data_IF_764896563056
#
_entry.id   IF_764896563056
#
_cell.length_a   1.000
_cell.length_b   1.000
_cell.length_c   1.000
_cell.angle_alpha   90.00
_cell.angle_beta   90.00
_cell.angle_gamma   90.00
#
_symmetry.space_group_name_H-M   'P 1'
#
loop_
_entity.id
_entity.type
_entity.pdbx_description
1 polymer ?
#
# COMPACT_ATOMS: atom_id res chain seq x y z
N UNK A 1 53.20 -12.27 -28.85
CA UNK A 1 53.87 -12.35 -27.29
C UNK A 1 52.27 -11.50 -26.86
N UNK A 2 51.14 -12.70 -26.51
CA UNK A 2 50.55 -13.38 -25.62
C UNK A 2 50.33 -12.00 -24.79
N UNK A 3 49.22 -11.58 -24.36
CA UNK A 3 48.81 -10.89 -23.78
C UNK A 3 47.97 -11.66 -22.77
N UNK A 4 47.78 -12.29 -21.99
CA UNK A 4 46.72 -13.15 -20.68
C UNK A 4 45.40 -12.07 -20.50
N UNK A 5 44.40 -12.59 -21.36
CA UNK A 5 42.87 -12.13 -21.05
C UNK A 5 42.31 -13.06 -20.42
N UNK A 6 42.75 -12.97 -18.82
CA UNK A 6 41.97 -13.97 -17.75
C UNK A 6 40.33 -13.11 -17.94
N UNK A 7 39.27 -13.94 -18.41
CA UNK A 7 38.43 -14.09 -18.13
C UNK A 7 37.75 -13.93 -16.88
N UNK A 8 37.51 -13.33 -16.10
CA UNK A 8 36.75 -13.30 -14.74
C UNK A 8 35.11 -13.63 -15.19
N UNK A 9 35.03 -14.94 -15.55
CA UNK A 9 33.29 -15.17 -15.74
C UNK A 9 32.43 -14.54 -14.31
N UNK A 10 31.42 -14.22 -14.79
CA UNK A 10 30.49 -13.90 -13.78
C UNK A 10 29.56 -15.32 -12.99
N UNK A 11 29.86 -15.33 -11.55
CA UNK A 11 29.16 -16.14 -10.58
C UNK A 11 27.93 -16.35 -11.15
N UNK A 12 27.85 -18.00 -11.92
CA UNK A 12 26.94 -18.45 -12.54
C UNK A 12 25.67 -18.42 -11.47
N UNK A 13 24.27 -17.87 -11.83
CA UNK A 13 22.66 -18.34 -10.85
C UNK A 13 22.72 -19.77 -9.82
N UNK A 14 22.60 -19.07 -8.69
CA UNK A 14 21.89 -19.69 -7.44
C UNK A 14 20.88 -19.68 -7.75
N UNK A 15 20.50 -20.83 -8.74
CA UNK A 15 19.17 -21.04 -9.45
C UNK A 15 18.31 -21.62 -8.10
N UNK A 16 17.52 -20.73 -7.47
CA UNK A 16 16.83 -20.79 -6.13
C UNK A 16 15.38 -21.17 -6.73
N UNK A 17 14.92 -22.77 -5.93
CA UNK A 17 14.15 -23.52 -6.17
C UNK A 17 13.03 -22.77 -6.54
N UNK A 18 12.36 -23.22 -7.59
CA UNK A 18 11.34 -22.44 -7.95
C UNK A 18 10.11 -22.80 -7.04
N UNK A 19 9.29 -21.61 -6.35
CA UNK A 19 8.35 -22.77 -5.21
C UNK A 19 7.19 -23.14 -6.26
N UNK A 20 7.32 -23.81 -6.03
CA UNK A 20 5.86 -25.03 -6.56
C UNK A 20 4.53 -23.70 -6.58
N UNK A 21 3.74 -23.93 -7.21
CA UNK A 21 2.43 -23.55 -7.54
C UNK A 21 2.10 -24.12 -6.31
N UNK A 22 1.58 -23.63 -5.21
CA UNK A 22 0.44 -24.21 -4.13
C UNK A 22 -0.93 -24.43 -4.78
N UNK A 23 -1.56 -25.79 -5.36
CA UNK A 23 -2.35 -26.51 -5.12
C UNK A 23 -2.86 -26.32 -4.35
N UNK A 24 -4.20 -25.48 -4.18
CA UNK A 24 -4.91 -24.81 -2.65
C UNK A 24 -5.59 -25.96 -3.21
N UNK A 25 -5.50 -26.96 -2.92
CA UNK A 25 -6.83 -28.39 -2.25
C UNK A 25 -7.51 -28.25 -1.23
N UNK A 26 -8.30 -27.26 -1.90
CA UNK A 26 -9.35 -26.76 -0.66
C UNK A 26 -10.17 -28.06 -0.69
N UNK A 27 -9.84 -28.98 0.36
CA UNK A 27 -10.76 -30.06 0.81
C UNK A 27 -11.60 -29.36 1.58
N UNK A 28 -13.14 -29.35 0.78
CA UNK A 28 -14.44 -28.40 1.93
C UNK A 28 -14.97 -29.60 2.50
N UNK A 29 -14.51 -29.41 4.33
CA UNK A 29 -15.27 -30.70 4.99
C UNK A 29 -16.56 -29.42 5.45
N UNK A 30 -17.46 -29.18 4.82
CA UNK A 30 -18.82 -28.74 5.23
C UNK A 30 -19.88 -30.08 5.18
N UNK A 31 -19.73 -30.81 5.54
CA UNK A 31 -21.23 -31.92 5.58
C UNK A 31 -21.07 -32.93 6.61
N UNK A 32 -20.37 -32.33 8.10
CA UNK A 32 -20.91 -33.25 9.07
C UNK A 32 -21.54 -32.58 10.27
N UNK A 33 -21.52 -31.39 10.08
CA UNK A 33 -22.87 -30.46 11.53
C UNK A 33 -24.40 -30.21 11.09
N UNK A 34 -24.83 -31.57 10.64
CA UNK A 34 -26.40 -31.29 10.85
C UNK A 34 -27.06 -32.23 11.84
N UNK A 35 -26.24 -33.36 12.72
CA UNK A 35 -26.72 -33.78 13.66
C UNK A 35 -26.11 -33.64 14.62
N UNK A 36 -27.07 -32.53 15.85
CA UNK A 36 -27.45 -32.90 16.85
C UNK A 36 -27.91 -31.44 17.35
N UNK A 37 -28.94 -31.39 17.92
CA UNK A 37 -29.41 -30.63 19.07
C UNK A 37 -31.35 -31.41 19.01
N UNK A 38 -31.44 -31.82 20.25
CA UNK A 38 -32.88 -32.24 20.91
C UNK A 38 -34.07 -30.81 20.65
N UNK A 39 -35.08 -31.12 20.75
CA UNK A 39 -36.18 -30.26 20.94
C UNK A 39 -36.58 -29.84 22.52
N UNK A 40 -36.74 -28.70 22.42
CA UNK A 40 -37.19 -27.75 23.56
C UNK A 40 -38.72 -27.63 23.06
N UNK A 41 -39.21 -28.27 23.98
CA UNK A 41 -40.64 -28.23 24.31
C UNK A 41 -41.23 -27.49 25.42
N UNK A 42 -41.95 -26.19 24.50
CA UNK A 42 -42.45 -24.80 25.06
C UNK A 42 -43.73 -24.69 24.71
N UNK A 43 -45.18 -23.93 25.71
CA UNK A 43 -46.10 -24.21 24.91
C UNK A 43 -47.16 -23.63 24.19
N UNK A 44 -48.00 -24.20 23.72
CA UNK A 44 -48.92 -23.78 22.87
C UNK A 44 -49.33 -22.24 23.12
N UNK A 45 -49.46 -21.23 22.30
CA UNK A 45 -50.61 -20.34 21.99
C UNK A 45 -50.88 -20.23 20.18
N UNK A 46 -52.52 -20.76 20.45
CA UNK A 46 -52.93 -20.29 18.65
C UNK A 46 -53.14 -18.73 18.61
N UNK A 47 -51.96 -18.56 17.44
CA UNK A 47 -53.02 -17.55 16.67
C UNK A 47 -52.74 -18.08 14.98
N UNK A 48 -53.54 -18.35 14.17
CA UNK A 48 -53.85 -17.86 12.76
C UNK A 48 -53.23 -16.74 12.50
N UNK A 49 -52.03 -16.89 12.12
CA UNK A 49 -51.51 -16.04 10.43
C UNK A 49 -51.00 -16.85 9.28
N UNK A 50 -52.02 -17.22 8.57
CA UNK A 50 -52.21 -17.50 7.25
C UNK A 50 -51.11 -16.82 6.39
N UNK A 51 -49.57 -17.93 6.37
CA UNK A 51 -48.46 -17.50 5.51
C UNK A 51 -49.00 -17.37 3.84
N UNK A 52 -49.32 -15.95 3.70
CA UNK A 52 -49.08 -16.08 2.03
C UNK A 52 -48.03 -16.43 1.55
N UNK A 53 -47.91 -18.04 1.46
CA UNK A 53 -46.87 -18.66 0.29
C UNK A 53 -47.92 -19.01 -0.68
N UNK A 54 -47.63 -18.25 -2.22
CA UNK A 54 -47.93 -18.83 -2.95
C UNK A 54 -47.35 -20.04 -3.67
N UNK A 55 -47.66 -21.29 -3.56
CA UNK A 55 -47.36 -22.77 -3.98
C UNK A 55 -47.96 -22.28 -5.39
N UNK A 56 -46.63 -22.94 -6.62
CA UNK A 56 -47.45 -23.07 -7.42
C UNK A 56 -48.73 -23.95 -7.64
N UNK A 57 -49.81 -23.90 -8.21
CA UNK A 57 -51.30 -24.31 -8.36
C UNK A 57 -50.94 -26.19 -8.52
N UNK A 58 -51.69 -26.68 -8.13
CA UNK A 58 -51.59 -27.89 -8.49
C UNK A 58 -52.24 -28.03 -9.85
N UNK A 59 -52.62 -27.80 -10.10
CA UNK A 59 -53.26 -27.34 -11.92
C UNK A 59 -52.53 -27.13 -12.79
N UNK A 60 -50.73 -26.43 -12.24
CA UNK A 60 -49.86 -26.31 -13.13
C UNK A 60 -48.97 -28.00 -13.95
N UNK A 61 -49.27 -29.02 -13.30
CA UNK A 61 -48.76 -30.03 -13.38
C UNK A 61 -49.11 -30.87 -14.06
N UNK A 62 -49.17 -31.99 -15.21
CA UNK A 62 -49.03 -33.09 -15.39
C UNK A 62 -49.32 -34.50 -14.50
N UNK A 63 -50.69 -35.17 -14.31
CA UNK A 63 -51.11 -36.14 -13.49
C UNK A 63 -49.71 -37.10 -13.13
N UNK A 64 -48.49 -37.41 -13.88
CA UNK A 64 -46.89 -37.61 -13.84
C UNK A 64 -46.08 -36.87 -14.18
N UNK A 65 -45.67 -36.31 -13.04
CA UNK A 65 -44.24 -35.57 -13.36
C UNK A 65 -43.25 -36.19 -13.59
N UNK A 66 -42.75 -35.30 -14.69
CA UNK A 66 -41.68 -35.72 -15.08
C UNK A 66 -40.13 -35.34 -14.34
N UNK A 67 -39.06 -35.64 -14.41
CA UNK A 67 -37.68 -35.46 -13.57
C UNK A 67 -37.65 -33.56 -14.50
N UNK A 68 -37.70 -33.39 -15.09
CA UNK A 68 -38.30 -32.32 -15.63
C UNK A 68 -38.66 -31.09 -14.31
N UNK A 69 -40.09 -31.57 -14.44
CA UNK A 69 -40.85 -30.60 -13.20
C UNK A 69 -40.31 -30.84 -11.91
N UNK A 70 -40.03 -32.00 -11.91
CA UNK A 70 -39.25 -32.11 -10.06
C UNK A 70 -37.84 -30.97 -9.64
N UNK A 71 -37.38 -31.14 -11.06
CA UNK A 71 -36.37 -30.34 -10.80
C UNK A 71 -36.35 -28.68 -10.73
N UNK A 72 -37.48 -28.03 -11.28
CA UNK A 72 -38.21 -27.03 -10.86
C UNK A 72 -38.80 -26.88 -10.10
N UNK A 73 -39.43 -27.79 -9.46
CA UNK A 73 -39.92 -27.59 -7.84
C UNK A 73 -39.27 -27.23 -7.14
N UNK A 74 -38.05 -27.95 -7.19
CA UNK A 74 -36.87 -27.68 -6.65
C UNK A 74 -36.05 -26.73 -6.38
N UNK A 75 -35.82 -26.25 -7.60
CA UNK A 75 -34.98 -24.87 -7.95
C UNK A 75 -36.00 -23.85 -7.30
N UNK A 76 -37.27 -24.02 -7.48
CA UNK A 76 -37.65 -22.87 -6.95
C UNK A 76 -37.59 -22.72 -5.36
N UNK A 77 -38.16 -24.17 -4.86
CA UNK A 77 -37.90 -24.37 -2.93
C UNK A 77 -36.71 -24.04 -2.66
N UNK A 78 -35.88 -23.89 -3.57
CA UNK A 78 -34.31 -24.11 -3.04
C UNK A 78 -34.20 -22.61 -2.76
N UNK A 79 -34.18 -21.54 -3.96
CA UNK A 79 -34.50 -20.27 -4.36
C UNK A 79 -34.80 -19.75 -3.34
N UNK A 80 -36.06 -20.05 -2.92
CA UNK A 80 -37.02 -19.19 -1.43
C UNK A 80 -36.29 -19.87 -0.08
N UNK A 81 -35.17 -20.48 0.03
CA UNK A 81 -34.19 -21.09 1.36
C UNK A 81 -35.33 -21.78 2.23
N UNK A 82 -35.65 -22.84 1.68
CA UNK A 82 -36.31 -24.02 1.82
C UNK A 82 -35.43 -24.79 2.79
N UNK A 83 -35.34 -25.47 4.27
CA UNK A 83 -34.56 -26.06 4.54
C UNK A 83 -34.94 -27.81 3.67
N UNK A 84 -34.26 -28.42 3.44
CA UNK A 84 -34.17 -30.26 2.98
C UNK A 84 -35.26 -30.51 3.73
N UNK A 85 -35.63 -30.61 4.68
CA UNK A 85 -37.08 -31.46 5.27
C UNK A 85 -38.36 -30.89 4.68
N UNK A 86 -38.68 -29.64 4.30
CA UNK A 86 -39.50 -29.06 4.01
C UNK A 86 -39.87 -29.27 3.05
N UNK A 87 -38.60 -29.18 1.98
CA UNK A 87 -38.78 -29.73 0.96
C UNK A 87 -39.04 -31.32 0.11
N UNK A 88 -38.71 -31.85 0.99
CA UNK A 88 -39.46 -33.25 0.76
C UNK A 88 -40.46 -33.08 1.47
N UNK A 89 -41.00 -32.35 2.40
CA UNK A 89 -42.49 -32.54 2.89
C UNK A 89 -43.30 -32.13 1.60
N UNK A 90 -43.13 -31.18 1.06
CA UNK A 90 -43.54 -30.64 -0.41
C UNK A 90 -44.03 -31.64 -1.04
N UNK A 91 -42.49 -32.40 -1.36
CA UNK A 91 -42.68 -33.12 -2.62
C UNK A 91 -43.47 -34.10 -1.98
N UNK A 92 -43.69 -35.26 -1.04
CA UNK A 92 -44.39 -35.47 -0.61
C UNK A 92 -45.64 -35.32 -0.67
N UNK A 93 -46.09 -34.48 -0.17
CA UNK A 93 -47.95 -33.94 0.36
C UNK A 93 -48.13 -33.72 -1.54
N UNK A 94 -47.54 -32.58 -2.36
CA UNK A 94 -47.98 -31.97 -3.36
C UNK A 94 -47.55 -32.58 -4.27
N UNK A 95 -46.50 -32.63 -4.43
CA UNK A 95 -45.55 -33.61 -6.07
C UNK A 95 -46.30 -35.40 -5.82
N UNK A 96 -46.65 -36.04 -4.83
CA UNK A 96 -46.75 -37.18 -4.68
C UNK A 96 -45.33 -38.29 -4.56
N UNK A 97 -44.39 -37.21 -4.46
CA UNK A 97 -42.87 -37.72 -4.97
C UNK A 97 -41.99 -38.13 -3.66
N UNK A 98 -41.91 -39.12 -3.17
CA UNK A 98 -41.24 -39.97 -1.73
C UNK A 98 -40.19 -40.12 -1.96
N UNK A 99 -38.92 -39.11 -2.07
CA UNK A 99 -37.35 -39.32 -1.88
C UNK A 99 -36.77 -39.64 -0.70
N UNK A 100 -35.88 -40.04 -0.70
CA UNK A 100 -35.12 -39.63 0.92
C UNK A 100 -33.78 -38.24 0.63
N UNK A 101 -33.44 -38.00 1.62
CA UNK A 101 -32.79 -36.64 1.80
C UNK A 101 -31.52 -36.91 1.25
N UNK A 102 -30.74 -37.85 0.80
CA UNK A 102 -29.47 -38.57 0.20
C UNK A 102 -30.02 -38.45 -1.06
N UNK A 103 -31.13 -38.93 -1.55
CA UNK A 103 -31.49 -38.59 -3.14
C UNK A 103 -31.44 -36.91 -3.35
N UNK A 104 -32.04 -36.44 -2.52
CA UNK A 104 -32.44 -35.10 -2.92
C UNK A 104 -31.21 -34.31 -2.57
N UNK A 105 -29.93 -34.37 -1.79
CA UNK A 105 -28.92 -33.68 -1.86
C UNK A 105 -27.77 -34.65 -2.93
N UNK A 106 -27.82 -35.97 -3.49
CA UNK A 106 -27.69 -36.49 -5.16
C UNK A 106 -28.18 -35.35 -6.21
N UNK A 107 -29.39 -35.23 -6.24
CA UNK A 107 -30.14 -34.73 -7.35
C UNK A 107 -29.94 -33.21 -7.41
N UNK A 108 -29.37 -32.65 -6.26
CA UNK A 108 -29.32 -31.16 -5.83
C UNK A 108 -27.50 -30.86 -6.70
N UNK A 109 -26.87 -31.70 -5.99
CA UNK A 109 -25.31 -31.28 -6.72
C UNK A 109 -25.49 -31.97 -8.16
N UNK A 110 -26.19 -32.83 -8.89
CA UNK A 110 -26.12 -32.93 -10.37
C UNK A 110 -26.82 -31.81 -11.51
N UNK A 111 -28.03 -31.00 -10.43
CA UNK A 111 -28.74 -30.25 -10.86
C UNK A 111 -28.19 -29.25 -11.31
N UNK A 112 -26.88 -28.80 -10.20
CA UNK A 112 -26.62 -27.44 -9.49
C UNK A 112 -27.42 -26.42 -8.52
N UNK A 113 -28.36 -27.40 -7.78
CA UNK A 113 -29.22 -26.40 -6.72
C UNK A 113 -28.55 -26.53 -5.69
N UNK A 114 -26.87 -26.21 -5.23
CA UNK A 114 -26.66 -26.30 -3.70
C UNK A 114 -26.19 -25.13 -3.71
N UNK A 115 -25.89 -25.08 -2.46
CA UNK A 115 -26.32 -23.29 -1.66
C UNK A 115 -25.21 -22.40 -2.50
N UNK A 116 -23.92 -23.09 -2.68
CA UNK A 116 -22.73 -22.73 -3.67
C UNK A 116 -22.75 -22.56 -5.01
N UNK A 117 -23.81 -23.11 -5.82
CA UNK A 117 -23.93 -22.95 -7.32
C UNK A 117 -25.37 -21.91 -7.38
N UNK A 118 -26.04 -21.44 -6.29
CA UNK A 118 -26.91 -20.58 -6.65
C UNK A 118 -26.20 -19.17 -6.14
N UNK A 119 -26.59 -17.83 -7.05
CA UNK A 119 -26.47 -16.69 -6.95
C UNK A 119 -26.37 -16.54 -5.40
N UNK A 120 -25.12 -15.70 -4.94
CA UNK A 120 -25.56 -15.52 -3.22
C UNK A 120 -25.98 -13.76 -3.72
N UNK A 121 -27.07 -14.02 -2.76
CA UNK A 121 -27.70 -12.60 -2.55
C UNK A 121 -26.79 -11.47 -2.04
N UNK A 122 -26.72 -10.34 -2.28
CA UNK A 122 -25.76 -9.30 -1.97
C UNK A 122 -25.94 -9.31 -0.07
N UNK A 123 -25.09 -9.91 0.47
CA UNK A 123 -24.87 -9.34 2.06
C UNK A 123 -25.32 -8.34 2.31
N UNK A 124 -25.22 -7.76 1.51
CA UNK A 124 -25.37 -5.75 2.42
C UNK A 124 -27.23 -5.57 2.79
N UNK A 125 -27.38 -6.20 2.43
CA UNK A 125 -29.46 -6.22 2.71
C UNK A 125 -29.84 -7.05 4.26
N UNK A 126 -28.49 -7.95 4.63
CA UNK A 126 -29.17 -8.96 5.74
C UNK A 126 -28.32 -8.55 7.12
N UNK A 127 -27.29 -7.38 6.92
CA UNK A 127 -27.00 -7.08 8.58
C UNK A 127 -28.01 -5.98 9.26
N UNK A 128 -27.91 -6.31 10.29
CA UNK A 128 -29.12 -5.72 11.21
C UNK A 128 -28.19 -3.80 11.73
N UNK A 129 -28.80 -3.38 11.50
CA UNK A 129 -28.16 -1.97 11.31
C UNK A 129 -27.37 -1.53 12.93
N UNK A 130 -27.97 -2.23 14.19
CA UNK A 130 -26.81 -2.28 15.09
C UNK A 130 -25.92 -3.16 15.21
N UNK A 131 -25.45 -4.28 13.81
CA UNK A 131 -24.06 -5.16 13.67
C UNK A 131 -23.58 -3.73 12.91
N UNK A 132 -23.95 -3.17 12.19
CA UNK A 132 -23.34 -2.51 11.26
C UNK A 132 -22.77 -1.10 11.90
N UNK A 133 -23.43 -0.35 12.81
CA UNK A 133 -23.37 0.51 13.59
C UNK A 133 -21.75 0.62 14.30
N UNK A 134 -21.78 -0.85 14.96
CA UNK A 134 -20.50 -1.53 16.18
C UNK A 134 -19.67 -1.58 15.31
N UNK A 135 -19.47 -2.55 13.79
CA UNK A 135 -18.71 -2.36 13.04
C UNK A 135 -17.59 -1.39 12.63
N UNK A 136 -18.87 -0.48 12.15
CA UNK A 136 -18.35 0.91 11.63
C UNK A 136 -17.54 1.59 12.37
N UNK A 137 -18.44 1.72 13.85
CA UNK A 137 -17.47 2.42 14.98
C UNK A 137 -16.14 1.79 15.21
N UNK A 138 -16.02 0.63 15.64
CA UNK A 138 -14.97 -0.08 15.96
C UNK A 138 -13.93 0.13 14.87
N UNK A 139 -14.16 -0.32 13.48
CA UNK A 139 -13.43 0.36 12.37
C UNK A 139 -12.66 1.66 12.36
N UNK A 140 -13.43 2.77 12.75
CA UNK A 140 -12.93 3.96 12.62
C UNK A 140 -11.79 3.99 14.02
N UNK A 141 -12.68 3.67 15.33
CA UNK A 141 -11.61 3.21 16.17
C UNK A 141 -10.09 2.84 15.78
N UNK A 142 -10.33 1.76 14.96
CA UNK A 142 -8.63 1.45 14.29
C UNK A 142 -8.94 0.17 15.11
N UNK A 143 -10.10 -0.45 15.98
CA UNK A 143 -10.27 -1.91 16.87
C UNK A 143 -9.38 -3.35 16.19
N UNK A 144 -8.94 -4.04 16.47
CA UNK A 144 -8.34 -4.84 16.20
C UNK A 144 -9.69 -6.39 15.30
N UNK A 145 -9.23 -6.85 14.92
CA UNK A 145 -10.36 -8.03 15.03
C UNK A 145 -10.86 -8.37 15.99
N UNK A 146 -9.83 -8.90 17.13
CA UNK A 146 -10.19 -9.31 18.38
C UNK A 146 -11.24 -8.67 19.39
N UNK A 147 -10.48 -7.16 18.79
CA UNK A 147 -11.56 -6.18 19.62
C UNK A 147 -12.68 -5.99 19.42
N UNK A 148 -12.61 -5.81 18.02
CA UNK A 148 -14.15 -6.04 17.19
C UNK A 148 -15.62 -7.19 17.46
N UNK A 149 -14.54 -8.24 17.97
CA UNK A 149 -15.23 -9.65 18.21
C UNK A 149 -15.79 -8.70 19.70
N UNK A 150 -14.93 -8.77 20.83
CA UNK A 150 -15.47 -8.25 22.05
C UNK A 150 -16.45 -6.68 22.28
N UNK A 151 -16.29 -5.88 21.06
CA UNK A 151 -17.55 -5.06 21.36
C UNK A 151 -18.40 -5.46 20.28
N UNK A 152 -18.19 -6.30 19.36
CA UNK A 152 -20.17 -6.69 18.72
C UNK A 152 -20.81 -7.68 20.28
N UNK A 153 -19.83 -8.56 21.02
CA UNK A 153 -20.50 -9.17 22.23
C UNK A 153 -21.46 -7.84 22.97
N UNK A 154 -20.35 -7.36 23.62
CA UNK A 154 -20.61 -6.38 24.40
C UNK A 154 -22.03 -5.20 23.99
N UNK A 155 -21.63 -4.65 22.54
CA UNK A 155 -23.08 -4.29 22.14
C UNK A 155 -24.17 -4.75 21.39
N UNK A 156 -24.30 -5.91 20.95
CA UNK A 156 -25.79 -6.73 20.65
C UNK A 156 -25.67 -8.05 21.69
N UNK A 157 -25.24 -8.45 22.30
CA UNK A 157 -24.85 -9.94 23.07
C UNK A 157 -24.77 -11.15 22.28
N UNK A 158 -24.25 -10.70 20.98
CA UNK A 158 -23.98 -11.67 19.92
C UNK A 158 -22.56 -12.07 20.33
N UNK A 159 -22.39 -13.45 20.71
CA UNK A 159 -20.88 -13.80 20.58
C UNK A 159 -20.86 -13.94 19.04
N UNK A 160 -19.54 -13.23 18.49
CA UNK A 160 -19.07 -13.72 17.45
C UNK A 160 -17.81 -14.07 16.88
N UNK A 161 -16.72 -15.30 16.03
CA UNK A 161 -15.71 -15.52 15.68
C UNK A 161 -15.19 -14.48 14.78
N UNK A 162 -13.64 -14.30 15.09
CA UNK A 162 -13.31 -13.35 13.75
C UNK A 162 -13.68 -13.56 12.27
N UNK A 163 -13.58 -15.07 11.72
CA UNK A 163 -13.90 -15.30 10.94
C UNK A 163 -15.63 -14.33 10.26
N UNK A 164 -16.49 -14.23 11.29
CA UNK A 164 -17.67 -13.37 10.84
C UNK A 164 -17.02 -12.12 10.92
N UNK A 165 -16.37 -11.57 11.72
CA UNK A 165 -16.04 -10.22 11.79
C UNK A 165 -15.60 -9.69 10.51
N UNK A 166 -14.43 -10.48 9.93
CA UNK A 166 -13.87 -10.73 8.57
C UNK A 166 -15.03 -10.47 7.40
N UNK A 167 -15.90 -11.33 7.37
CA UNK A 167 -16.73 -11.36 6.41
C UNK A 167 -17.82 -10.39 6.57
N UNK A 168 -18.34 -9.49 7.39
CA UNK A 168 -19.01 -8.45 7.72
C UNK A 168 -17.62 -7.24 7.14
N UNK A 169 -16.84 -7.47 7.78
CA UNK A 169 -16.15 -6.34 7.01
C UNK A 169 -15.56 -6.18 5.43
N UNK A 170 -15.34 -7.20 4.58
CA UNK A 170 -15.98 -7.50 3.58
C UNK A 170 -17.62 -7.12 2.93
N UNK A 171 -18.78 -7.71 3.44
CA UNK A 171 -19.60 -7.24 2.91
C UNK A 171 -20.06 -6.14 2.96
N UNK A 172 -19.61 -5.16 4.33
CA UNK A 172 -19.37 -3.66 3.98
C UNK A 172 -17.93 -2.83 3.16
N UNK A 173 -17.27 -3.64 2.27
CA UNK A 173 -16.21 -3.14 1.93
C UNK A 173 -15.29 -2.41 2.95
N UNK A 174 -15.02 -2.79 3.73
CA UNK A 174 -13.91 -2.20 4.75
C UNK A 174 -12.99 -2.89 5.02
N UNK A 175 -11.39 -2.35 4.64
CA UNK A 175 -10.46 -3.27 4.43
C UNK A 175 -9.45 -3.12 6.25
N UNK A 176 -9.28 -4.14 6.69
CA UNK A 176 -8.54 -4.08 8.08
C UNK A 176 -6.70 -3.60 7.58
N UNK A 177 -6.12 -2.80 8.26
CA UNK A 177 -4.80 -2.84 8.14
C UNK A 177 -4.31 -3.90 8.68
N UNK A 178 -3.32 -4.52 7.82
CA UNK A 178 -2.39 -5.72 8.42
C UNK A 178 -1.22 -4.66 9.58
N UNK A 179 -0.83 -6.01 10.33
CA UNK A 179 -0.55 -5.52 12.25
C UNK A 179 -0.03 -6.79 12.00
N UNK A 180 1.23 -7.09 11.95
CA UNK A 180 1.91 -8.37 11.99
C UNK A 180 2.17 -9.00 13.41
N UNK A 181 1.76 -7.67 14.17
CA UNK A 181 2.68 -8.27 15.57
C UNK A 181 0.77 -8.44 16.42
N UNK A 182 0.00 -8.16 15.95
CA UNK A 182 -1.40 -8.28 16.50
C UNK A 182 -1.70 -9.79 15.52
N UNK A 183 -1.40 -9.71 14.17
CA UNK A 183 -1.28 -11.40 14.21
C UNK A 183 -0.40 -12.86 14.55
N UNK A 184 0.58 -12.12 15.04
CA UNK A 184 1.36 -13.25 15.82
C UNK A 184 2.56 -13.35 14.95
N UNK A 185 2.43 -12.84 13.94
CA UNK A 185 3.71 -12.97 12.63
C UNK A 185 5.07 -12.41 13.31
N UNK A 186 5.15 -11.53 13.88
CA UNK A 186 6.19 -10.77 14.25
C UNK A 186 6.18 -10.57 15.90
N UNK A 187 7.09 -10.84 16.83
CA UNK A 187 7.41 -10.35 18.25
C UNK A 187 8.08 -8.87 18.16
N UNK A 188 7.61 -8.50 18.95
CA UNK A 188 8.45 -7.16 19.73
C UNK A 188 9.56 -6.54 19.29
N UNK A 189 10.22 -7.91 20.04
CA UNK A 189 11.80 -8.38 19.77
C UNK A 189 12.22 -8.14 18.64
N UNK A 190 11.81 -9.25 17.58
CA UNK A 190 12.04 -8.94 16.01
C UNK A 190 12.05 -7.67 15.68
N UNK A 191 10.78 -6.80 15.50
CA UNK A 191 10.29 -5.68 15.67
C UNK A 191 11.63 -4.00 16.05
N UNK A 192 12.06 -4.66 16.95
CA UNK A 192 12.75 -3.91 17.75
C UNK A 192 14.18 -4.10 17.04
N UNK A 193 15.06 -5.15 16.26
CA UNK A 193 15.86 -5.35 16.12
C UNK A 193 15.59 -4.97 14.46
N UNK A 194 14.75 -5.21 13.74
CA UNK A 194 14.46 -4.67 12.66
C UNK A 194 15.01 -2.75 12.17
N UNK A 195 14.13 -2.31 13.19
CA UNK A 195 14.12 -1.02 13.76
C UNK A 195 15.71 -0.87 13.90
N UNK A 196 16.46 -1.42 14.65
CA UNK A 196 17.73 -1.37 15.21
C UNK A 196 19.00 -1.29 13.79
N UNK A 197 18.47 -2.48 13.04
CA UNK A 197 19.28 -2.84 11.90
C UNK A 197 18.92 -1.73 11.02
N UNK A 198 17.84 -1.13 10.55
CA UNK A 198 17.53 -0.18 9.37
C UNK A 198 18.24 1.17 10.09
N UNK A 199 18.47 1.48 11.35
CA UNK A 199 18.70 2.56 11.82
C UNK A 199 20.32 2.48 11.27
N UNK A 200 21.04 1.43 12.05
CA UNK A 200 22.81 1.63 11.50
C UNK A 200 23.24 0.97 10.23
N UNK A 201 22.32 -0.36 9.77
CA UNK A 201 23.03 -0.58 8.40
C UNK A 201 22.05 -0.03 6.90
N UNK A 202 21.09 0.30 7.15
CA UNK A 202 20.47 1.15 6.23
C UNK A 202 20.97 2.89 6.08
N UNK A 203 21.66 3.03 7.00
CA UNK A 203 21.85 4.01 7.46
C UNK A 203 21.00 5.51 8.53
N UNK A 204 19.65 4.62 8.33
CA UNK A 204 18.33 5.74 8.29
C UNK A 204 18.06 5.73 10.03
N UNK A 205 19.54 6.40 10.93
CA UNK A 205 19.93 6.41 12.36
C UNK A 205 18.80 7.82 12.32
N UNK A 206 18.66 8.82 11.23
CA UNK A 206 17.76 10.47 11.71
C UNK A 206 16.43 9.74 11.19
N UNK A 207 16.13 8.84 10.71
CA UNK A 207 14.49 8.60 10.48
C UNK A 207 13.73 8.73 11.58
N UNK A 208 12.51 9.38 11.58
CA UNK A 208 11.19 9.53 12.75
C UNK A 208 10.11 8.10 12.10
N UNK A 209 9.83 7.97 13.52
CA UNK A 209 8.61 6.70 13.34
C UNK A 209 7.71 6.84 12.03
N UNK A 210 7.06 7.84 11.18
CA UNK A 210 6.39 7.63 9.86
C UNK A 210 7.78 6.99 9.03
N UNK A 211 8.89 7.71 8.94
CA UNK A 211 9.85 7.26 7.58
C UNK A 211 9.89 5.73 7.98
N UNK A 212 10.59 5.25 9.25
CA UNK A 212 10.73 4.11 9.94
C UNK A 212 9.86 3.30 9.64
N UNK A 213 8.56 3.84 9.92
CA UNK A 213 7.31 2.61 9.41
C UNK A 213 7.14 2.18 7.72
N UNK A 214 7.65 3.51 6.93
CA UNK A 214 7.81 3.39 5.56
C UNK A 214 8.80 2.05 5.31
N UNK A 215 10.32 2.46 6.02
CA UNK A 215 11.28 1.11 5.71
C UNK A 215 10.96 -0.25 6.11
N UNK A 216 10.57 -0.40 7.06
CA UNK A 216 9.55 -1.48 7.53
C UNK A 216 8.97 -2.68 6.87
N UNK A 217 7.84 -1.06 6.16
CA UNK A 217 7.27 -2.13 5.08
C UNK A 217 7.84 -2.10 3.31
N UNK A 218 8.96 -1.35 3.37
CA UNK A 218 9.39 -1.29 2.01
C UNK A 218 10.40 -2.76 2.22
N UNK A 219 11.17 -2.50 2.99
CA UNK A 219 12.58 -3.32 3.03
C UNK A 219 12.30 -4.25 3.75
N UNK A 220 11.33 -4.71 4.82
CA UNK A 220 10.97 -5.97 5.26
C UNK A 220 10.03 -6.50 4.75
N UNK A 221 9.12 -5.95 4.53
CA UNK A 221 7.71 -6.22 4.28
C UNK A 221 6.96 -6.26 5.42
N UNK A 222 7.44 -5.75 6.02
CA UNK A 222 6.73 -5.77 7.92
C UNK A 222 5.61 -4.49 8.21
N UNK A 223 4.84 -5.02 8.68
CA UNK A 223 3.33 -4.21 9.01
C UNK A 223 3.44 -3.69 10.55
N UNK A 224 4.05 -2.74 11.00
CA UNK A 224 3.70 -2.57 12.62
C UNK A 224 3.09 -1.28 12.52
N UNK A 225 2.22 -0.64 13.78
CA UNK A 225 1.66 0.02 14.02
C UNK A 225 2.41 1.08 13.96
N UNK A 226 2.14 2.26 13.85
CA UNK A 226 2.71 3.83 14.08
C UNK A 226 3.17 3.80 15.59
N UNK A 227 2.64 3.74 16.57
CA UNK A 227 2.86 4.24 17.56
C UNK A 227 3.42 3.15 18.64
N UNK A 228 3.59 2.01 17.72
CA UNK A 228 4.27 1.11 18.81
C UNK A 228 5.76 1.50 18.33
N UNK A 229 6.04 1.50 16.60
CA UNK A 229 7.40 2.01 15.71
C UNK A 229 8.05 3.56 17.38
N UNK A 230 6.98 4.13 17.65
CA UNK A 230 7.05 5.32 18.29
C UNK A 230 7.44 4.74 19.75
N UNK A 231 7.06 4.02 20.20
CA UNK A 231 7.52 3.92 21.13
C UNK A 231 9.19 2.77 21.55
N UNK A 232 8.97 1.98 20.39
CA UNK A 232 10.10 1.00 20.41
C UNK A 232 11.67 2.03 19.77
N UNK A 233 10.93 3.38 18.59
CA UNK A 233 12.10 4.35 18.52
C UNK A 233 12.85 5.38 20.11
N UNK A 234 11.56 5.43 20.80
CA UNK A 234 11.75 5.93 21.76
C UNK A 234 12.57 5.85 22.85
N UNK A 235 12.16 4.16 23.28
CA UNK A 235 13.68 3.18 23.63
C UNK A 235 15.19 3.01 23.03
N UNK A 236 14.86 3.30 22.01
CA UNK A 236 16.31 3.11 20.90
C UNK A 236 17.19 4.42 20.74
N UNK A 237 16.47 5.25 20.76
CA UNK A 237 16.83 6.37 20.59
C UNK A 237 16.03 8.05 21.41
N UNK A 238 16.02 7.84 22.53
CA UNK A 238 15.34 9.22 23.20
C UNK A 238 16.42 10.13 22.80
N UNK A 239 17.07 10.56 22.62
CA UNK A 239 18.19 11.23 22.20
C UNK A 239 17.57 12.28 20.99
N UNK A 240 17.63 11.35 19.80
CA UNK A 240 17.32 11.67 18.61
C UNK A 240 15.76 12.19 18.40
N UNK A 241 14.52 11.34 19.39
CA UNK A 241 13.59 11.73 19.60
C UNK A 241 13.13 12.92 19.86
N UNK A 242 13.91 13.36 21.32
CA UNK A 242 14.19 14.90 21.94
C UNK A 242 14.55 15.79 20.92
N UNK A 243 15.37 15.99 20.14
CA UNK A 243 15.96 16.92 19.02
C UNK A 243 14.94 17.44 18.25
N UNK A 244 13.97 16.27 17.58
CA UNK A 244 12.85 16.41 16.74
C UNK A 244 12.18 17.51 17.04
N UNK A 245 11.80 17.51 18.46
CA UNK A 245 10.72 18.16 19.15
C UNK A 245 11.12 19.75 19.00
N UNK A 246 12.41 20.25 18.99
CA UNK A 246 13.18 21.16 19.07
C UNK A 246 13.18 22.25 17.74
N UNK A 247 12.95 21.50 16.52
CA UNK A 247 12.70 21.73 15.19
C UNK A 247 11.47 21.82 14.28
N UNK A 248 10.75 22.95 14.90
CA UNK A 248 9.40 22.77 14.39
C UNK A 248 9.40 24.24 13.17
N UNK A 249 9.46 23.88 11.83
CA UNK A 249 9.67 24.89 10.76
C UNK A 249 8.33 25.26 10.37
N UNK A 250 8.68 26.55 10.50
CA UNK A 250 7.54 27.58 10.15
C UNK A 250 7.00 27.13 8.54
N UNK A 251 5.78 26.62 8.53
CA UNK A 251 4.86 26.31 7.12
C UNK A 251 4.42 27.43 6.28
N UNK A 252 5.42 27.77 4.97
CA UNK A 252 4.70 28.34 4.01
C UNK A 252 4.09 27.72 2.90
N UNK A 253 2.72 28.57 2.61
CA UNK A 253 1.87 28.08 1.60
C UNK A 253 3.12 28.28 0.09
N UNK A 254 3.32 27.11 -0.43
CA UNK A 254 3.75 27.14 -1.74
C UNK A 254 2.75 26.33 -2.83
N UNK A 255 1.82 26.98 -3.74
CA UNK A 255 0.98 27.41 -4.56
C UNK A 255 1.41 27.04 -6.30
N UNK A 256 1.33 25.41 -6.74
CA UNK A 256 1.56 25.19 -8.04
C UNK A 256 0.50 24.32 -8.88
N UNK A 257 0.33 24.93 -10.19
CA UNK A 257 -1.12 24.35 -10.61
C UNK A 257 -0.61 22.79 -11.13
N UNK A 258 0.19 22.17 -11.18
CA UNK A 258 0.91 20.95 -11.37
C UNK A 258 1.88 20.29 -11.81
N UNK A 259 2.25 18.60 -12.23
CA UNK A 259 3.20 18.27 -12.78
C UNK A 259 3.96 19.12 -14.04
N UNK A 260 5.21 19.16 -13.49
CA UNK A 260 6.32 20.27 -15.05
C UNK A 260 5.34 21.47 -14.92
N UNK A 261 4.81 22.41 -13.89
CA UNK A 261 4.65 23.91 -13.81
C UNK A 261 6.08 24.67 -13.45
N UNK A 262 6.84 23.40 -12.18
CA UNK A 262 7.77 24.35 -12.12
C UNK A 262 8.70 23.32 -11.84
N UNK A 263 9.90 23.54 -12.48
CA UNK A 263 11.26 23.04 -12.03
C UNK A 263 11.87 23.77 -11.29
N UNK A 264 12.22 23.06 -10.04
CA UNK A 264 12.68 23.74 -8.94
C UNK A 264 14.94 23.53 -9.05
N UNK A 265 15.62 24.19 -9.35
CA UNK A 265 16.79 23.85 -9.34
C UNK A 265 17.73 24.82 -8.72
N UNK A 266 19.00 23.54 -8.22
CA UNK A 266 19.83 23.99 -7.10
C UNK A 266 20.74 23.38 -7.41
N UNK A 267 21.97 24.07 -7.06
CA UNK A 267 23.61 23.54 -6.31
C UNK A 267 23.60 23.27 -4.72
N UNK A 268 24.06 21.70 -4.26
CA UNK A 268 24.55 21.74 -3.02
C UNK A 268 25.73 21.37 -2.85
N UNK A 269 26.72 22.27 -1.78
CA UNK A 269 28.08 22.44 -1.74
C UNK A 269 28.81 22.05 -0.05
N UNK A 270 27.59 21.21 0.32
CA UNK A 270 27.97 20.68 1.69
C UNK A 270 28.87 19.49 1.91
N UNK A 271 29.00 19.02 0.76
CA UNK A 271 30.41 18.29 0.42
C UNK A 271 31.77 18.32 -0.83
N UNK A 272 31.16 19.30 -0.66
CA UNK A 272 32.54 20.34 -1.88
C UNK A 272 34.05 20.50 -1.24
N UNK A 273 33.87 20.25 0.40
CA UNK A 273 35.08 20.27 0.88
C UNK A 273 36.04 18.84 0.71
N UNK A 274 35.31 17.62 0.44
CA UNK A 274 35.37 16.87 -0.04
C UNK A 274 35.47 16.25 -1.51
N UNK A 275 35.49 16.91 -2.51
CA UNK A 275 35.51 17.14 -3.50
C UNK A 275 34.51 16.76 -4.57
N UNK A 276 33.04 16.56 -3.72
CA UNK A 276 31.81 16.28 -4.14
C UNK A 276 30.99 17.43 -4.32
N UNK A 277 30.10 18.29 -5.52
CA UNK A 277 28.77 18.83 -5.61
C UNK A 277 28.32 18.22 -5.84
N UNK A 278 26.91 18.83 -5.67
CA UNK A 278 25.28 17.81 -6.15
C UNK A 278 24.77 18.67 -6.99
N UNK A 279 24.19 18.85 -7.95
CA UNK A 279 23.04 19.71 -8.74
C UNK A 279 21.28 19.01 -8.87
N UNK A 280 21.18 19.96 -8.58
CA UNK A 280 19.37 18.93 -8.03
C UNK A 280 18.49 19.89 -9.09
N UNK A 281 17.40 18.84 -9.71
CA UNK A 281 15.60 19.41 -9.93
C UNK A 281 14.94 18.80 -9.54
N UNK A 282 13.83 19.10 -9.04
CA UNK A 282 13.14 18.58 -8.54
C UNK A 282 11.08 19.49 -9.27
N UNK A 283 10.31 18.10 -9.46
CA UNK A 283 9.32 19.15 -9.69
C UNK A 283 8.66 19.49 -8.47
N UNK A 284 8.29 21.15 -8.61
CA UNK A 284 7.82 21.88 -7.45
C UNK A 284 6.36 21.04 -6.80
N UNK A 285 5.41 20.88 -8.17
CA UNK A 285 4.30 20.20 -7.56
C UNK A 285 4.20 18.83 -6.25
N UNK A 286 4.80 17.75 -7.47
CA UNK A 286 4.89 16.70 -6.31
C UNK A 286 5.71 16.31 -5.94
N UNK A 287 7.29 17.10 -6.03
CA UNK A 287 7.92 16.93 -5.06
C UNK A 287 9.30 15.87 -5.62
N UNK A 288 8.96 15.45 -6.44
CA UNK A 288 9.46 14.33 -7.52
C UNK A 288 10.59 14.65 -7.98
N UNK A 289 11.77 14.18 -7.65
CA UNK A 289 13.42 14.47 -7.73
C UNK A 289 13.58 14.18 -9.36
N UNK A 290 13.31 15.12 -10.48
CA UNK A 290 13.96 14.54 -11.96
C UNK A 290 15.09 14.43 -12.14
N UNK A 291 16.50 14.90 -12.02
CA UNK A 291 17.50 14.38 -11.27
C UNK A 291 18.08 14.84 -10.53
N UNK A 292 19.45 14.30 -10.35
CA UNK A 292 20.97 14.97 -9.11
C UNK A 292 21.89 13.84 -9.94
N UNK A 293 22.82 15.35 -9.90
CA UNK A 293 24.06 14.84 -10.82
C UNK A 293 25.33 15.34 -9.78
N UNK A 294 26.54 14.49 -9.83
CA UNK A 294 27.19 14.76 -8.51
C UNK A 294 28.55 15.03 -9.91
N UNK A 295 29.40 16.21 -9.65
CA UNK A 295 30.76 16.74 -10.29
C UNK A 295 31.63 17.49 -9.42
N UNK A 296 32.63 17.11 -9.68
CA UNK A 296 33.70 18.01 -9.09
C UNK A 296 33.63 19.30 -8.70
N UNK A 297 33.24 20.15 -10.02
CA UNK A 297 32.84 21.34 -10.15
C UNK A 297 31.11 21.73 -10.12
N UNK A 298 30.37 22.87 -9.78
CA UNK A 298 29.02 22.89 -9.95
C UNK A 298 29.01 24.51 -10.73
N UNK A 299 30.37 25.24 -10.72
CA UNK A 299 30.44 26.65 -11.10
C UNK A 299 30.27 26.11 -12.86
N UNK A 300 30.15 25.67 -13.74
CA UNK A 300 30.66 25.73 -15.21
C UNK A 300 28.57 25.51 -15.36
N UNK A 301 28.45 26.34 -16.00
CA UNK A 301 27.48 26.69 -16.63
C UNK A 301 26.82 25.47 -17.51
N UNK A 302 27.87 25.34 -18.43
CA UNK A 302 27.80 24.23 -19.39
C UNK A 302 27.30 23.02 -18.69
N UNK A 303 27.47 22.44 -17.43
CA UNK A 303 27.16 21.33 -17.28
C UNK A 303 25.67 21.49 -16.21
N UNK A 304 24.94 22.19 -15.88
CA UNK A 304 23.73 22.71 -15.33
C UNK A 304 22.94 22.54 -16.63
N UNK A 305 23.14 23.44 -17.80
CA UNK A 305 22.53 23.63 -19.07
C UNK A 305 22.38 21.92 -20.01
N UNK A 306 23.69 21.23 -19.58
CA UNK A 306 23.23 20.10 -20.37
C UNK A 306 22.57 18.82 -19.10
N UNK A 307 22.33 18.89 -18.17
CA UNK A 307 21.40 18.61 -17.63
C UNK A 307 20.06 18.77 -17.52
N UNK A 308 19.55 19.79 -17.76
CA UNK A 308 18.59 20.45 -17.82
C UNK A 308 18.15 19.87 -19.48
N UNK A 309 18.88 20.23 -20.47
CA UNK A 309 18.41 19.54 -21.52
C UNK A 309 18.35 17.73 -21.60
N UNK A 310 19.28 17.10 -20.79
CA UNK A 310 18.74 15.70 -20.55
C UNK A 310 17.72 15.62 -19.89
N UNK A 311 17.34 16.15 -19.44
CA UNK A 311 15.70 15.49 -18.16
C UNK A 311 14.77 16.44 -19.11
N UNK A 312 14.84 17.51 -19.79
CA UNK A 312 13.91 17.69 -21.01
C UNK A 312 13.50 16.66 -21.86
N UNK A 313 14.51 16.29 -22.63
CA UNK A 313 14.63 15.05 -23.48
C UNK A 313 13.72 13.84 -22.91
N UNK A 314 14.40 13.23 -21.69
CA UNK A 314 13.81 12.46 -20.69
C UNK A 314 12.43 12.64 -20.16
N UNK A 315 11.99 13.55 -20.18
CA UNK A 315 10.34 13.77 -19.76
C UNK A 315 9.51 14.38 -20.83
N UNK A 316 10.33 14.77 -22.15
CA UNK A 316 9.34 14.44 -23.64
C UNK A 316 9.20 15.68 -23.69
N UNK A 317 9.70 16.65 -23.21
CA UNK A 317 9.40 18.30 -22.95
C UNK A 317 10.28 19.16 -21.76
N UNK A 318 10.15 19.91 -21.92
CA UNK A 318 10.17 21.94 -20.71
C UNK A 318 9.28 21.82 -19.95
N UNK A 319 9.40 22.29 -18.49
CA UNK A 319 8.39 22.62 -17.87
C UNK A 319 8.01 23.89 -17.76
N UNK A 320 6.96 24.25 -17.66
CA UNK A 320 6.15 25.70 -17.85
C UNK A 320 7.44 26.84 -17.30
N UNK A 321 7.52 26.49 -16.29
CA UNK A 321 8.63 27.59 -15.59
C UNK A 321 9.82 26.49 -14.89
N UNK A 322 11.12 27.73 -14.75
CA UNK A 322 12.12 26.91 -14.30
C UNK A 322 12.47 28.05 -13.06
N UNK A 323 12.75 27.18 -11.85
CA UNK A 323 13.18 28.48 -10.46
C UNK A 323 14.43 28.09 -10.22
N UNK A 324 15.59 29.30 -10.05
CA UNK A 324 16.79 29.04 -9.31
C UNK A 324 17.35 30.11 -8.87
N UNK A 325 18.35 29.97 -8.23
CA UNK A 325 19.05 31.31 -7.46
C UNK A 325 19.96 31.95 -8.63
N UNK A 326 20.35 32.88 -8.30
CA UNK A 326 20.52 33.77 -9.19
C UNK A 326 22.64 33.62 -9.24
N UNK A 327 22.78 32.77 -9.77
CA UNK A 327 24.14 32.27 -10.05
C UNK A 327 24.66 32.43 -11.50
N UNK A 328 25.86 32.38 -11.65
CA UNK A 328 26.74 31.68 -13.42
C UNK A 328 26.11 30.90 -13.86
N UNK A 329 26.19 29.75 -12.54
CA UNK A 329 26.48 28.49 -13.54
C UNK A 329 24.81 28.01 -14.14
N UNK A 330 23.83 28.98 -14.12
CA UNK A 330 22.36 28.46 -14.28
C UNK A 330 22.22 29.39 -15.69
N UNK A 331 23.02 30.11 -16.22
CA UNK A 331 23.18 30.99 -17.30
C UNK A 331 22.54 30.20 -18.79
N UNK A 332 23.28 29.26 -18.65
CA UNK A 332 22.66 28.39 -20.13
C UNK A 332 21.45 27.52 -19.95
N UNK A 333 21.13 27.33 -18.82
CA UNK A 333 20.06 26.59 -18.52
C UNK A 333 18.57 27.35 -18.62
N UNK A 334 19.05 28.81 -18.05
CA UNK A 334 18.06 29.67 -18.36
C UNK A 334 18.00 30.19 -20.18
N UNK A 335 18.91 30.04 -20.83
CA UNK A 335 19.00 30.20 -22.01
C UNK A 335 18.09 29.41 -22.77
N UNK A 336 18.37 28.32 -22.55
CA UNK A 336 17.69 27.17 -23.54
C UNK A 336 16.07 27.05 -22.69
N UNK A 337 15.51 27.08 -21.65
CA UNK A 337 14.47 27.45 -21.18
C UNK A 337 13.65 28.28 -22.05
N UNK A 338 14.43 29.80 -22.22
CA UNK A 338 13.82 30.63 -22.71
C UNK A 338 13.47 30.35 -24.38
N UNK A 339 14.68 29.84 -25.16
CA UNK A 339 14.52 29.90 -26.50
C UNK A 339 13.89 28.27 -26.94
N UNK A 340 13.77 27.35 -26.11
CA UNK A 340 12.91 26.36 -26.49
C UNK A 340 11.34 26.44 -26.13
N UNK A 341 10.94 27.49 -24.71
CA UNK A 341 9.89 27.93 -24.95
C UNK A 341 9.09 29.05 -25.87
N UNK A 342 10.14 29.38 -26.21
CA UNK A 342 9.33 30.16 -27.53
C UNK A 342 9.58 29.74 -28.73
N UNK A 343 10.57 28.62 -29.20
CA UNK A 343 10.45 27.95 -30.22
C UNK A 343 9.21 27.21 -30.47
N UNK A 344 8.91 26.34 -29.36
CA UNK A 344 6.96 25.74 -29.48
C UNK A 344 7.00 25.72 -28.76
N UNK A 345 6.50 26.62 -27.95
CA UNK A 345 5.34 27.65 -27.71
C UNK A 345 4.27 28.62 -28.02
N UNK A 346 4.86 28.90 -29.41
CA UNK A 346 4.24 30.48 -30.05
C UNK A 346 4.24 31.55 -29.65
N UNK A 347 5.31 31.88 -28.14
CA UNK A 347 4.72 32.84 -27.63
C UNK A 347 6.52 33.72 -27.55
N UNK A 348 5.75 35.07 -27.25
CA UNK A 348 6.54 36.40 -27.66
C UNK A 348 7.91 35.98 -26.72
N UNK A 349 9.50 36.77 -27.10
CA UNK A 349 10.50 36.43 -26.50
C UNK A 349 10.38 37.02 -25.19
N UNK A 350 9.60 38.17 -24.55
CA UNK A 350 8.80 38.55 -23.22
C UNK A 350 8.37 37.82 -22.89
N UNK A 351 7.46 37.13 -23.32
CA UNK A 351 6.68 36.07 -22.44
C UNK A 351 7.45 34.93 -21.61
N UNK A 352 8.15 34.44 -22.91
CA UNK A 352 9.21 33.04 -23.08
C UNK A 352 9.98 33.40 -21.56
N UNK A 353 10.42 34.64 -21.90
CA UNK A 353 11.57 35.23 -20.73
C UNK A 353 10.95 35.18 -18.64
N UNK A 354 9.31 35.03 -19.02
CA UNK A 354 8.86 35.04 -17.85
C UNK A 354 8.84 33.34 -17.24
N UNK A 355 9.11 32.62 -18.39
CA UNK A 355 9.72 31.16 -17.82
C UNK A 355 10.20 30.60 -17.01
N UNK A 356 11.73 32.03 -16.92
CA UNK A 356 12.94 31.64 -16.15
C UNK A 356 12.51 32.73 -15.23
N UNK A 357 12.82 32.20 -13.60
CA UNK A 357 12.77 32.96 -12.53
C UNK A 357 13.83 32.34 -11.72
N UNK A 358 14.81 33.94 -11.28
CA UNK A 358 15.71 33.70 -10.99
C UNK A 358 15.34 34.47 -8.78
N UNK A 359 15.26 33.70 -8.30
CA UNK A 359 14.88 33.70 -6.56
C UNK A 359 15.59 33.57 -5.72
N UNK A 360 16.20 34.10 -4.64
CA UNK A 360 16.74 33.74 -3.36
C UNK A 360 16.57 33.01 -3.41
N UNK A 361 17.80 32.13 -2.52
CA UNK A 361 17.82 30.83 -1.78
C UNK A 361 16.34 30.58 -0.93
N UNK A 362 16.33 31.68 -0.55
CA UNK A 362 15.10 31.82 0.75
C UNK A 362 14.06 31.29 -0.08
N UNK A 363 13.67 31.81 -1.41
CA UNK A 363 11.96 31.69 -1.96
C UNK A 363 12.46 30.07 -2.60
N UNK A 364 13.94 29.85 -3.06
CA UNK A 364 13.90 27.87 -3.86
C UNK A 364 13.43 27.16 -2.24
N UNK A 365 12.22 27.12 -2.13
CA UNK A 365 11.92 26.50 -0.75
C UNK A 365 12.12 24.85 -1.09
N UNK A 366 11.14 24.45 -2.09
CA UNK A 366 11.68 23.39 -2.59
C UNK A 366 12.86 22.40 -3.03
N UNK A 367 13.66 23.07 -3.22
CA UNK A 367 14.85 22.39 -3.55
C UNK A 367 16.03 22.18 -2.37
N UNK A 368 15.25 23.47 -1.30
CA UNK A 368 15.74 23.69 -0.37
C UNK A 368 15.14 22.98 0.91
N UNK A 369 13.97 22.36 0.59
CA UNK A 369 13.60 21.24 1.79
C UNK A 369 14.14 19.72 0.94
N UNK A 370 14.46 19.73 0.14
CA UNK A 370 15.33 18.35 -0.43
C UNK A 370 16.83 18.28 0.18
N UNK A 371 17.30 19.46 0.09
CA UNK A 371 19.27 19.37 0.76
C UNK A 371 18.86 19.09 2.27
N UNK A 372 18.13 20.05 2.77
CA UNK A 372 17.90 19.66 4.24
C UNK A 372 17.60 18.10 4.86
N UNK A 373 16.61 18.06 4.15
CA UNK A 373 16.44 16.63 4.24
C UNK A 373 18.14 15.33 3.84
N UNK A 374 18.38 15.39 2.80
CA UNK A 374 19.10 14.58 1.92
C UNK A 374 20.66 14.81 3.34
N UNK A 375 21.17 16.25 3.82
CA UNK A 375 21.86 16.64 4.88
C UNK A 375 21.56 16.06 6.11
N UNK A 376 20.02 16.04 6.56
CA UNK A 376 19.99 14.85 7.68
C UNK A 376 19.95 13.24 7.63
N UNK A 377 19.30 13.18 6.54
CA UNK A 377 19.33 11.60 6.49
C UNK A 377 20.22 10.23 5.79
N UNK A 378 21.22 11.19 4.73
CA UNK A 378 22.54 11.10 4.22
C UNK A 378 24.01 11.56 4.39
N UNK A 379 24.16 12.94 4.25
CA UNK A 379 25.41 13.51 4.22
C UNK A 379 25.99 13.30 5.87
N UNK A 380 25.36 13.51 6.78
CA UNK A 380 26.11 13.43 7.57
C UNK A 380 26.11 11.84 7.61
N UNK A 381 25.94 10.69 8.05
CA UNK A 381 26.63 9.36 7.98
C UNK A 381 27.87 9.67 6.59
N UNK A 382 27.84 9.74 5.22
CA UNK A 382 29.06 10.27 4.52
C UNK A 382 30.19 10.82 5.14
N UNK A 383 29.95 12.17 5.64
CA UNK A 383 30.84 13.00 6.49
C UNK A 383 30.94 12.25 7.72
N UNK A 384 30.74 11.57 8.58
CA UNK A 384 30.78 10.86 9.40
C UNK A 384 31.99 9.74 9.02
N UNK A 385 31.91 9.01 8.09
CA UNK A 385 32.73 7.58 7.37
C UNK A 385 33.91 8.47 6.61
N UNK A 386 33.66 9.74 6.09
CA UNK A 386 34.69 10.34 5.67
C UNK A 386 35.93 10.88 6.69
N UNK A 387 35.36 11.32 7.67
CA UNK A 387 36.23 11.27 8.58
C UNK A 387 36.82 10.48 9.59
N UNK A 388 36.54 9.34 9.54
CA UNK A 388 36.64 8.13 9.92
C UNK A 388 38.00 7.46 9.38
N UNK A 389 37.37 7.53 8.20
CA UNK A 389 38.88 6.83 7.15
C UNK A 389 39.94 7.97 7.08
N UNK A 390 39.73 9.24 7.33
CA UNK A 390 40.99 10.64 7.42
C UNK A 390 41.53 10.03 8.57
N UNK A 391 41.25 10.02 10.23
CA UNK A 391 42.01 9.30 11.11
C UNK A 391 42.68 8.39 10.80
N UNK A 392 42.15 7.20 10.41
CA UNK A 392 42.48 6.00 10.23
C UNK A 392 43.88 6.20 9.04
N UNK A 393 43.60 7.19 8.50
CA UNK A 393 44.84 7.41 7.81
C UNK A 393 44.85 6.88 6.02
N UNK A 394 43.49 6.29 5.76
CA UNK A 394 43.60 5.63 4.97
C UNK A 394 42.68 6.64 3.37
N UNK A 395 42.74 7.91 3.64
CA UNK A 395 42.12 9.09 2.38
C UNK A 395 42.76 10.21 3.25
N UNK A 396 43.56 11.44 2.34
CA UNK A 396 44.07 12.50 2.49
C UNK A 396 43.00 13.18 1.62
N UNK A 397 42.98 14.49 2.06
CA UNK A 397 42.24 15.38 1.77
C UNK A 397 43.21 16.67 0.82
N UNK A 398 44.49 16.56 1.21
CA UNK A 398 45.21 17.16 0.55
C UNK A 398 45.81 16.43 -1.17
N UNK A 399 45.32 15.26 -0.91
CA UNK A 399 46.17 14.79 -2.19
C UNK A 399 44.65 14.72 -3.19
N UNK A 400 45.32 15.28 -4.22
CA UNK A 400 44.35 15.79 -5.51
C UNK A 400 43.58 14.69 -5.86
N UNK A 401 44.40 13.34 -6.44
CA UNK A 401 43.73 11.90 -6.86
C UNK A 401 43.02 11.54 -6.06
N UNK A 402 43.11 11.25 -4.90
CA UNK A 402 41.96 10.75 -3.91
C UNK A 402 40.81 11.51 -3.39
N UNK A 403 41.20 13.12 -3.61
CA UNK A 403 39.56 14.02 -4.23
C UNK A 403 38.83 13.77 -5.22
N UNK A 404 39.26 13.43 -6.28
CA UNK A 404 38.52 13.23 -7.12
C UNK A 404 38.36 11.56 -7.58
N UNK A 405 38.75 10.29 -7.06
CA UNK A 405 38.78 9.28 -7.50
C UNK A 405 37.88 8.65 -6.77
N UNK A 406 37.07 9.12 -6.02
CA UNK A 406 35.98 8.08 -5.04
C UNK A 406 34.71 8.57 -5.66
N UNK A 407 34.36 8.32 -7.23
CA UNK A 407 33.34 7.99 -7.48
C UNK A 407 32.29 6.66 -7.57
#
# INVERSE_FOLDING_TARGET
MTDHYQSFTRPTNLQMPNPRPAEHHYIHVWDVYDQKHPPIRGKSEASSASSCVSYPDRSDFPDVLSESDIREVIASLVSQGQPGGEILRFLQQECGVSISLRTLNRRRAEWCLRNCDLPKRPLSSSLSPQIKASILSSHQQRFTVSQMCSRLTEDTGRDVCHRTIERYLVCMDLKQRRNDIADGTVTRETAKCLIDHARTQLLAHSAGYRRMRQILIQEYQTHIPRLLVNEILAELDPQGMAGRLRHACKRRVFRVAGPNHIWSADGHDKLKPYGITVYGFIDAWSRKILGMYAHVTNNDPRHVGLYFLQLAAASGGIPLKVTTDHGTETMDMAAYQIQLSRKYGGITFQEANTHMHFTKSIHNQKIESLWSRMMKEHNRAVIDIILTEMEDGSYNQDNEIQRQAHY
#
